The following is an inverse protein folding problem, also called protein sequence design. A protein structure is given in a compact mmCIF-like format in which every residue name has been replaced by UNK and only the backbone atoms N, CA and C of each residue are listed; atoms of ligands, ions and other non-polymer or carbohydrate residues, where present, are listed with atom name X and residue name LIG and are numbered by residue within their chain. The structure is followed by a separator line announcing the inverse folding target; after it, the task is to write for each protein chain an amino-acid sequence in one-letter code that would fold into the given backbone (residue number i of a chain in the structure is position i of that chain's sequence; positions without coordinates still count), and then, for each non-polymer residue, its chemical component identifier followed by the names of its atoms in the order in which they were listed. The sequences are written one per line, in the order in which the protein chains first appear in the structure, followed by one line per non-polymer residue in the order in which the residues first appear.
data_IF_684428134643
#
_entry.id   IF_684428134643
#
_cell.length_a   1.000
_cell.length_b   1.000
_cell.length_c   1.000
_cell.angle_alpha   90.00
_cell.angle_beta   90.00
_cell.angle_gamma   90.00
#
_symmetry.space_group_name_H-M   'P 1'
#
loop_
_entity.id
_entity.type
_entity.pdbx_description
1 polymer ?
#
# COMPACT_ATOMS: atom_id res chain seq x y z
N UNK A 1 -8.03 3.84 74.99
CA UNK A 1 -6.75 4.07 74.01
C UNK A 1 -7.08 2.44 72.26
N UNK A 2 -7.70 3.20 71.54
CA UNK A 2 -8.01 2.46 70.39
C UNK A 2 -7.34 3.42 68.72
N UNK A 3 -6.35 2.60 68.40
CA UNK A 3 -5.71 3.41 67.40
C UNK A 3 -6.20 2.36 66.12
N UNK A 4 -7.05 3.22 65.45
CA UNK A 4 -7.40 3.04 64.17
C UNK A 4 -6.01 3.08 63.03
N UNK A 5 -6.09 1.83 62.32
CA UNK A 5 -5.26 1.84 61.62
C UNK A 5 -6.10 1.92 59.96
N UNK A 6 -5.69 3.19 59.77
CA UNK A 6 -6.24 3.83 58.51
C UNK A 6 -5.28 2.83 57.01
N UNK A 7 -6.01 1.72 56.46
CA UNK A 7 -5.95 1.19 55.29
C UNK A 7 -5.60 2.09 53.84
N UNK A 8 -5.07 2.81 53.28
CA UNK A 8 -4.64 3.45 52.08
C UNK A 8 -4.74 2.26 50.75
N UNK A 9 -5.48 2.63 50.37
CA UNK A 9 -5.99 1.27 49.26
C UNK A 9 -5.58 2.05 48.19
N UNK A 10 -4.26 2.19 47.54
CA UNK A 10 -3.58 2.53 46.07
C UNK A 10 -4.15 1.74 45.09
N UNK A 11 -5.34 2.89 44.40
CA UNK A 11 -5.35 2.34 43.16
C UNK A 11 -4.34 2.96 42.58
N UNK A 12 -3.59 1.69 41.51
CA UNK A 12 -2.59 2.08 40.22
C UNK A 12 -3.99 2.30 38.87
N UNK A 13 -3.45 3.13 38.42
CA UNK A 13 -4.34 3.20 36.85
C UNK A 13 -3.42 2.62 35.86
N UNK A 14 -4.24 1.52 35.80
CA UNK A 14 -3.74 0.87 34.84
C UNK A 14 -3.96 1.24 33.50
N UNK A 15 -3.00 2.03 33.21
CA UNK A 15 -2.91 2.53 31.76
C UNK A 15 -3.45 1.61 30.89
N UNK A 16 -4.85 1.75 30.65
CA UNK A 16 -5.06 1.45 28.59
C UNK A 16 -4.39 1.61 27.63
N UNK A 17 -3.46 1.03 27.23
CA UNK A 17 -2.92 1.70 26.16
C UNK A 17 -4.27 1.83 25.05
N UNK A 18 -4.44 2.81 24.88
CA UNK A 18 -5.61 3.03 23.97
C UNK A 18 -5.14 3.13 22.99
N UNK A 19 -5.08 1.76 21.94
CA UNK A 19 -5.08 1.35 20.36
C UNK A 19 -5.72 2.88 19.93
N UNK A 20 -5.00 3.16 18.90
CA UNK A 20 -5.72 4.66 18.14
C UNK A 20 -7.06 3.85 17.05
N UNK A 21 -8.09 4.45 17.22
CA UNK A 21 -9.44 3.80 16.59
C UNK A 21 -8.84 4.20 14.84
N UNK A 22 -7.76 4.61 14.71
CA UNK A 22 -6.79 4.94 12.64
C UNK A 22 -5.96 3.47 12.76
N UNK A 23 -5.56 3.22 13.99
CA UNK A 23 -4.93 2.02 13.45
C UNK A 23 -4.78 0.65 12.60
N UNK A 24 -4.21 0.46 11.36
CA UNK A 24 -4.87 -0.80 10.52
C UNK A 24 -4.56 -2.08 11.09
N UNK A 25 -5.43 -2.55 10.64
CA UNK A 25 -6.11 -4.26 11.40
C UNK A 25 -6.13 -5.21 9.99
N UNK A 26 -5.65 -6.43 10.10
CA UNK A 26 -6.07 -7.31 9.10
C UNK A 26 -7.92 -7.05 9.10
N UNK A 27 -8.84 -6.81 9.65
CA UNK A 27 -10.29 -6.86 9.55
C UNK A 27 -10.04 -5.65 8.48
N UNK A 28 -9.72 -4.30 9.03
CA UNK A 28 -10.31 -3.06 8.62
C UNK A 28 -9.38 -2.78 7.18
N UNK A 29 -7.89 -3.95 6.72
CA UNK A 29 -7.25 -4.04 5.73
C UNK A 29 -8.42 -4.79 4.67
N UNK A 30 -8.99 -5.73 5.14
CA UNK A 30 -10.30 -6.77 4.46
C UNK A 30 -11.37 -5.91 3.90
N UNK A 31 -11.84 -4.90 5.03
CA UNK A 31 -13.06 -4.04 4.33
C UNK A 31 -12.84 -3.01 3.70
N UNK A 32 -11.81 -2.50 3.56
CA UNK A 32 -11.29 -1.66 2.41
C UNK A 32 -11.01 -2.22 1.12
N UNK A 33 -10.35 -4.14 1.31
CA UNK A 33 -10.17 -4.39 -0.17
C UNK A 33 -10.96 -4.60 -0.72
N UNK A 34 -12.15 -5.23 0.23
CA UNK A 34 -13.51 -5.64 -0.48
C UNK A 34 -14.20 -4.60 -0.93
N UNK A 35 -14.31 -3.23 -0.25
CA UNK A 35 -14.76 -2.05 -1.00
C UNK A 35 -14.23 -1.50 -2.28
N UNK A 36 -13.08 -1.49 -2.33
CA UNK A 36 -12.19 -1.62 -3.84
C UNK A 36 -12.87 -2.95 -4.70
N UNK A 37 -12.96 -3.85 -4.73
CA UNK A 37 -12.82 -5.01 -5.47
C UNK A 37 -14.37 -6.18 -4.53
N UNK A 38 -15.17 -6.49 -4.76
CA UNK A 38 -16.15 -7.11 -4.02
C UNK A 38 -15.39 -8.62 -4.27
N UNK A 39 -14.74 -9.02 -5.46
CA UNK A 39 -14.59 -10.24 -6.19
C UNK A 39 -13.24 -10.58 -5.01
N UNK A 40 -12.56 -9.54 -4.29
CA UNK A 40 -10.94 -10.02 -4.03
C UNK A 40 -11.29 -11.20 -3.27
N UNK A 41 -10.08 -12.27 -3.46
CA UNK A 41 -10.31 -13.35 -2.69
C UNK A 41 -9.11 -13.50 -1.28
N UNK A 42 -9.26 -13.60 -0.28
CA UNK A 42 -8.56 -13.94 0.78
C UNK A 42 -7.75 -14.90 -0.01
N UNK A 43 -6.05 -15.09 0.66
CA UNK A 43 -5.03 -16.09 0.58
C UNK A 43 -4.45 -16.04 2.00
N UNK A 44 -3.70 -17.36 1.96
CA UNK A 44 -2.76 -17.33 3.85
C UNK A 44 -2.53 -15.55 4.18
N UNK A 45 -1.58 -14.97 3.29
CA UNK A 45 -0.79 -14.05 3.69
C UNK A 45 -1.52 -12.90 3.25
N UNK A 46 -3.03 -12.90 2.93
CA UNK A 46 -2.92 -11.43 2.64
C UNK A 46 -4.25 -11.80 1.75
N UNK A 47 -4.38 -10.67 0.18
CA UNK A 47 -5.25 -10.27 -0.73
C UNK A 47 -4.90 -10.68 -2.25
N UNK A 48 -5.60 -11.80 -3.03
CA UNK A 48 -5.72 -11.17 -4.52
C UNK A 48 -6.76 -10.30 -5.18
N UNK A 49 -6.76 -9.50 -5.75
CA UNK A 49 -8.07 -8.34 -6.14
C UNK A 49 -7.31 -7.96 -7.68
N UNK A 50 -8.55 -7.33 -8.25
CA UNK A 50 -8.07 -6.81 -9.33
C UNK A 50 -8.59 -4.87 -9.14
N UNK A 51 -7.90 -4.78 -10.17
CA UNK A 51 -8.38 -2.77 -9.98
C UNK A 51 -8.05 -2.64 -11.25
N UNK A 52 -9.16 -1.98 -11.90
CA UNK A 52 -8.61 -1.28 -13.30
C UNK A 52 -7.97 -2.80 -14.12
N UNK A 53 -8.65 -3.73 -14.32
CA UNK A 53 -8.29 -5.00 -15.22
C UNK A 53 -6.95 -5.50 -14.45
N UNK A 54 -6.45 -4.87 -13.85
CA UNK A 54 -4.89 -5.26 -13.37
C UNK A 54 -5.64 -6.02 -11.96
N UNK A 55 -4.26 -7.77 -12.05
CA UNK A 55 -4.08 -8.28 -10.87
C UNK A 55 -3.51 -7.42 -9.87
N UNK A 56 -3.95 -7.48 -8.77
CA UNK A 56 -2.87 -7.20 -7.23
C UNK A 56 -2.95 -7.98 -6.02
N UNK A 57 -2.00 -8.35 -5.80
CA UNK A 57 -1.79 -8.97 -4.46
C UNK A 57 -1.16 -8.03 -3.97
N UNK A 58 -1.78 -8.58 -2.73
CA UNK A 58 -1.82 -7.59 -0.97
C UNK A 58 -1.47 -8.90 -0.11
N UNK A 59 -0.04 -8.33 0.39
CA UNK A 59 0.68 -9.20 1.47
C UNK A 59 0.77 -8.52 3.06
N UNK A 60 0.41 -9.10 3.76
CA UNK A 60 0.55 -8.71 5.43
C UNK A 60 1.18 -9.63 6.26
N UNK A 61 2.33 -9.22 6.82
CA UNK A 61 2.56 -9.39 8.13
C UNK A 61 2.36 -8.86 9.40
N UNK A 62 1.33 -9.28 9.82
CA UNK A 62 0.88 -8.19 11.03
C UNK A 62 2.24 -8.64 12.34
N UNK A 63 2.82 -9.48 12.53
CA UNK A 63 4.19 -9.91 13.26
C UNK A 63 5.18 -9.01 13.07
N UNK A 64 5.55 -8.99 11.91
CA UNK A 64 6.53 -8.38 11.46
C UNK A 64 6.12 -6.54 11.26
N UNK A 65 4.60 -6.25 11.28
CA UNK A 65 4.64 -4.92 10.87
C UNK A 65 4.77 -4.41 9.81
N UNK A 66 4.61 -5.47 8.80
CA UNK A 66 4.72 -4.81 6.97
C UNK A 66 3.39 -5.20 6.30
N UNK A 67 3.23 -4.99 5.41
CA UNK A 67 2.69 -4.76 3.92
C UNK A 67 3.07 -4.54 2.95
N UNK A 68 2.66 -5.32 1.69
CA UNK A 68 3.39 -5.13 0.34
C UNK A 68 2.27 -5.38 -0.44
N UNK A 69 2.04 -4.31 -1.13
CA UNK A 69 0.77 -4.52 -2.38
C UNK A 69 1.98 -4.44 -4.17
N UNK A 70 1.89 -5.48 -4.75
CA UNK A 70 2.34 -5.96 -5.51
C UNK A 70 1.51 -6.10 -7.24
N UNK A 71 2.01 -5.54 -8.15
CA UNK A 71 1.49 -5.94 -9.66
C UNK A 71 2.49 -6.40 -10.30
N UNK A 72 2.07 -8.00 -10.60
CA UNK A 72 3.11 -8.34 -11.77
C UNK A 72 2.75 -7.56 -13.59
N UNK A 73 4.56 -7.17 -13.70
CA UNK A 73 4.30 -6.42 -14.98
C UNK A 73 4.64 -7.29 -16.05
N UNK A 74 6.02 -8.03 -16.11
CA UNK A 74 6.55 -9.00 -17.12
C UNK A 74 7.46 -9.89 -16.71
N UNK A 75 7.74 -10.50 -17.49
CA UNK A 75 9.45 -11.60 -17.41
C UNK A 75 10.15 -10.11 -17.38
N UNK A 76 11.58 -10.83 -16.75
CA UNK A 76 12.37 -10.05 -16.70
C UNK A 76 13.59 -10.91 -17.58
N UNK A 77 13.38 -11.64 -18.36
CA UNK A 77 13.85 -12.34 -19.62
C UNK A 77 13.77 -11.61 -20.68
N UNK A 78 14.93 -11.21 -21.28
CA UNK A 78 14.82 -10.05 -22.37
C UNK A 78 14.87 -8.70 -22.13
N UNK A 79 14.99 -8.38 -20.61
CA UNK A 79 14.90 -6.72 -20.52
C UNK A 79 16.51 -6.93 -20.83
N UNK A 80 16.86 -5.54 -21.25
CA UNK A 80 18.16 -5.10 -21.67
C UNK A 80 18.81 -3.91 -20.38
N UNK A 81 19.59 -4.06 -20.31
CA UNK A 81 20.49 -3.25 -19.45
C UNK A 81 19.78 -1.19 -20.18
N UNK A 82 19.30 -1.35 -20.92
CA UNK A 82 18.42 0.16 -21.59
C UNK A 82 17.71 0.18 -20.16
N UNK A 83 16.78 -0.66 -20.86
CA UNK A 83 15.26 -0.77 -20.10
C UNK A 83 15.82 -0.83 -18.73
N UNK A 84 16.32 -1.50 -18.26
CA UNK A 84 16.70 -1.56 -16.75
C UNK A 84 17.04 -0.38 -16.30
N UNK A 85 18.02 0.58 -16.28
CA UNK A 85 18.03 1.89 -16.61
C UNK A 85 17.11 2.50 -16.67
N UNK A 86 16.41 2.81 -17.38
CA UNK A 86 14.95 3.42 -17.66
C UNK A 86 13.99 2.75 -16.65
N UNK A 87 13.85 1.76 -16.06
CA UNK A 87 12.77 1.66 -14.82
C UNK A 87 13.44 2.23 -13.13
N UNK A 88 15.08 2.32 -13.71
CA UNK A 88 15.71 2.91 -12.33
C UNK A 88 15.11 4.13 -12.29
N UNK A 89 15.51 4.67 -13.05
CA UNK A 89 15.09 6.38 -13.32
C UNK A 89 13.66 6.58 -12.94
N UNK A 90 12.72 5.77 -13.71
CA UNK A 90 11.46 5.90 -13.34
C UNK A 90 11.16 5.92 -12.14
N UNK A 91 12.16 5.47 -11.18
CA UNK A 91 11.34 5.20 -9.40
C UNK A 91 12.30 6.54 -9.01
N UNK A 92 13.21 6.69 -9.68
CA UNK A 92 13.21 8.34 -8.95
C UNK A 92 12.14 9.46 -9.66
N UNK A 93 11.87 9.43 -10.84
CA UNK A 93 11.24 10.42 -11.42
C UNK A 93 9.48 10.32 -11.40
N UNK A 94 9.32 9.10 -11.64
CA UNK A 94 7.55 9.45 -11.73
C UNK A 94 6.67 8.79 -10.89
N UNK A 95 7.49 7.83 -10.13
CA UNK A 95 6.46 6.31 -9.30
C UNK A 95 6.16 6.56 -8.35
N UNK A 96 6.01 7.85 -7.71
CA UNK A 96 5.89 8.52 -6.49
C UNK A 96 6.40 7.59 -5.13
N UNK A 97 5.14 6.47 -4.32
CA UNK A 97 5.61 6.02 -3.39
C UNK A 97 6.00 3.94 -4.04
N UNK A 98 5.26 4.16 -5.21
CA UNK A 98 5.25 2.84 -5.84
C UNK A 98 6.64 2.69 -6.55
N UNK A 99 7.05 1.47 -6.43
CA UNK A 99 8.67 1.14 -7.15
C UNK A 99 8.44 0.30 -8.32
N UNK A 100 9.18 -0.36 -8.99
CA UNK A 100 9.61 -1.09 -9.62
C UNK A 100 10.83 -1.87 -9.15
N UNK A 101 10.50 -3.24 -9.14
CA UNK A 101 11.22 -4.61 -8.21
C UNK A 101 11.68 -5.67 -9.23
N UNK A 102 13.23 -5.95 -9.45
CA UNK A 102 13.23 -7.72 -9.86
C UNK A 102 12.67 -8.54 -9.29
N UNK A 103 12.01 -9.50 -8.84
CA UNK A 103 12.13 -10.61 -8.34
C UNK A 103 11.58 -11.70 -9.34
N UNK A 104 11.92 -13.29 -8.32
CA UNK A 104 11.81 -14.52 -9.21
C UNK A 104 11.66 -14.24 -10.54
N UNK A 105 12.28 -13.89 -11.30
CA UNK A 105 12.48 -13.46 -13.06
C UNK A 105 11.30 -12.68 -13.63
N UNK A 106 11.20 -12.17 -12.62
CA UNK A 106 9.71 -10.82 -12.78
C UNK A 106 10.07 -9.40 -12.70
N UNK A 107 9.29 -8.54 -13.37
CA UNK A 107 9.51 -7.17 -13.23
C UNK A 107 8.30 -7.22 -12.32
N UNK A 108 7.75 -6.16 -11.34
CA UNK A 108 6.85 -6.31 -10.38
C UNK A 108 6.83 -4.33 -10.33
N UNK A 109 5.59 -4.12 -9.81
CA UNK A 109 5.31 -2.65 -9.52
C UNK A 109 4.77 -3.14 -8.30
N UNK A 110 5.95 -2.74 -7.28
CA UNK A 110 5.40 -2.53 -5.51
C UNK A 110 5.21 -1.75 -4.66
N UNK A 111 4.54 -1.81 -3.92
CA UNK A 111 3.93 -0.25 -2.57
C UNK A 111 4.44 -1.35 -1.31
N UNK A 112 5.36 -0.64 -0.19
CA UNK A 112 5.52 -1.10 1.14
C UNK A 112 5.32 -0.62 1.78
N UNK A 113 5.00 -0.59 3.10
CA UNK A 113 4.53 0.32 4.21
C UNK A 113 4.64 -0.47 5.50
N UNK A 114 4.77 0.52 6.88
CA UNK A 114 4.86 -0.36 8.05
C UNK A 114 2.91 -0.60 8.00
N UNK A 115 2.69 -1.37 8.80
CA UNK A 115 1.07 -2.23 8.31
C UNK A 115 -0.05 -1.56 9.17
N UNK A 116 0.71 -1.35 10.83
CA UNK A 116 -0.15 -0.90 12.05
C UNK A 116 -0.36 0.87 11.41
N UNK A 117 0.53 1.37 11.26
CA UNK A 117 0.39 2.97 10.43
C UNK A 117 -0.27 3.27 9.60
N UNK A 118 -0.46 2.44 8.30
CA UNK A 118 -0.90 2.98 7.48
C UNK A 118 -2.17 2.62 7.22
N UNK A 119 -2.30 4.53 6.72
CA UNK A 119 -3.83 4.76 6.89
C UNK A 119 -5.09 4.66 5.98
N UNK A 120 -6.09 4.41 5.84
CA UNK A 120 -6.67 3.73 4.33
C UNK A 120 -7.06 4.72 3.46
N UNK A 121 -6.03 5.82 3.15
CA UNK A 121 -6.10 6.77 1.81
C UNK A 121 -4.74 6.30 1.32
N UNK A 122 -3.76 6.39 2.49
CA UNK A 122 -2.37 6.12 1.73
C UNK A 122 -2.53 4.21 1.45
N UNK A 123 -3.44 3.85 1.56
CA UNK A 123 -3.41 2.02 0.87
C UNK A 123 -4.03 2.50 -0.53
N UNK A 124 -5.24 3.20 -0.07
CA UNK A 124 -5.92 3.24 -1.64
C UNK A 124 -4.86 3.89 -2.87
N UNK A 125 -4.20 5.20 -2.28
CA UNK A 125 -3.04 5.89 -2.78
C UNK A 125 -2.66 4.90 -3.48
N UNK A 126 -1.53 4.25 -2.49
CA UNK A 126 -0.40 2.68 -3.00
C UNK A 126 -0.72 1.71 -3.83
N UNK A 127 -1.95 1.36 -3.95
CA UNK A 127 -2.83 0.40 -5.01
C UNK A 127 -2.40 1.21 -6.43
N UNK A 128 -3.35 2.10 -5.86
CA UNK A 128 -3.48 3.08 -7.59
C UNK A 128 -1.98 3.55 -8.22
N UNK A 129 -1.36 3.35 -7.38
CA UNK A 129 -0.51 4.13 -7.92
C UNK A 129 0.79 2.65 -8.41
N UNK A 130 0.66 1.64 -7.85
CA UNK A 130 1.03 0.20 -8.00
C UNK A 130 0.40 -0.12 -9.31
N UNK A 131 -0.80 -0.17 -9.45
CA UNK A 131 -1.49 -0.30 -10.81
C UNK A 131 -1.48 0.32 -11.93
N UNK A 132 -1.21 2.05 -11.41
CA UNK A 132 -0.38 2.75 -12.39
C UNK A 132 0.54 2.74 -13.21
N UNK A 133 1.92 2.13 -12.51
CA UNK A 133 3.05 1.95 -12.82
C UNK A 133 2.95 0.92 -13.58
N UNK A 134 2.12 -0.23 -13.45
CA UNK A 134 1.76 -1.41 -14.08
C UNK A 134 1.30 -0.88 -15.81
N UNK A 135 0.21 0.15 -15.63
CA UNK A 135 -0.47 0.06 -16.90
C UNK A 135 0.42 1.12 -17.83
N UNK A 136 1.76 2.24 -16.86
CA UNK A 136 1.90 2.96 -18.12
C UNK A 136 3.47 2.29 -18.25
N UNK A 137 3.76 1.14 -17.55
CA UNK A 137 5.35 0.76 -18.32
C UNK A 137 5.89 0.73 -19.72
N UNK A 138 6.58 1.18 -20.05
CA UNK A 138 7.45 1.22 -21.37
C UNK A 138 6.21 2.68 -22.20
N UNK A 139 5.74 2.97 -21.47
CA UNK A 139 4.56 4.36 -22.40
C UNK A 139 4.86 5.63 -22.00
N UNK A 140 5.29 5.81 -20.50
CA UNK A 140 5.43 7.17 -20.07
C UNK A 140 6.73 7.17 -18.67
N UNK A 141 7.66 7.15 -19.27
CA UNK A 141 9.62 7.43 -19.07
C UNK A 141 9.53 8.59 -19.36
N UNK A 142 8.33 9.79 -18.98
CA UNK A 142 9.26 11.06 -19.66
C UNK A 142 9.32 11.81 -18.43
N UNK A 143 10.70 11.52 -17.52
CA UNK A 143 10.87 12.07 -16.61
C UNK A 143 11.01 13.81 -16.80
N UNK A 144 10.03 14.14 -15.09
CA UNK A 144 9.98 15.18 -14.53
C UNK A 144 11.32 15.17 -13.46
N UNK A 145 12.21 15.93 -13.52
CA UNK A 145 13.68 15.52 -12.47
C UNK A 145 13.49 16.22 -11.13
N UNK A 146 12.67 16.98 -11.07
CA UNK A 146 12.45 17.62 -10.28
C UNK A 146 10.82 17.75 -9.43
N UNK A 147 9.77 17.28 -9.81
CA UNK A 147 8.74 17.43 -9.37
C UNK A 147 8.43 15.98 -9.82
N UNK A 148 7.77 15.14 -8.11
CA UNK A 148 6.99 13.98 -8.25
C UNK A 148 5.90 14.23 -9.01
N UNK A 149 5.48 13.07 -9.60
CA UNK A 149 4.48 12.33 -10.57
C UNK A 149 4.42 13.55 -11.54
N UNK A 150 5.06 14.37 -12.11
CA UNK A 150 5.53 15.06 -13.20
C UNK A 150 5.16 14.06 -14.50
N UNK A 151 5.29 13.38 -15.10
CA UNK A 151 4.95 12.31 -15.58
C UNK A 151 3.88 12.38 -16.42
N UNK A 152 3.74 12.26 -17.64
CA UNK A 152 2.68 12.08 -18.45
C UNK A 152 1.29 11.13 -18.38
N UNK A 153 1.94 10.19 -16.86
CA UNK A 153 0.62 9.48 -16.28
C UNK A 153 0.13 10.00 -15.29
N UNK A 154 0.40 11.63 -14.75
CA UNK A 154 -0.07 12.32 -14.23
C UNK A 154 -1.41 12.28 -13.67
N UNK A 155 -2.01 12.44 -15.32
CA UNK A 155 -3.71 12.74 -15.59
C UNK A 155 -4.50 11.63 -14.84
N UNK A 156 -3.90 10.13 -15.63
CA UNK A 156 -4.39 9.05 -16.13
C UNK A 156 -4.25 8.23 -14.31
N UNK A 157 -3.45 8.38 -13.70
CA UNK A 157 -3.12 8.40 -12.04
C UNK A 157 -4.23 9.23 -11.43
N UNK A 158 -4.38 10.24 -11.45
CA UNK A 158 -5.12 11.25 -10.95
C UNK A 158 -7.24 10.70 -10.72
N UNK A 159 -7.14 10.13 -12.00
CA UNK A 159 -8.92 9.36 -12.49
C UNK A 159 -8.71 8.33 -11.79
N UNK A 160 -7.99 7.50 -11.40
CA UNK A 160 -7.88 6.24 -11.14
C UNK A 160 -7.42 6.50 -9.55
N UNK A 161 -7.00 7.10 -9.04
CA UNK A 161 -7.02 7.74 -7.63
C UNK A 161 -8.18 8.35 -7.15
N UNK A 162 -8.77 9.08 -7.55
CA UNK A 162 -10.23 10.01 -7.66
C UNK A 162 -11.10 8.69 -7.34
N UNK A 163 -11.55 7.63 -8.45
CA UNK A 163 -12.33 6.70 -8.16
C UNK A 163 -12.48 5.74 -7.26
N UNK A 164 -11.09 5.23 -6.64
CA UNK A 164 -10.67 4.80 -5.69
C UNK A 164 -10.97 5.16 -4.63
N UNK A 165 -10.55 6.34 -3.99
CA UNK A 165 -10.73 7.02 -2.78
C UNK A 165 -12.67 7.36 -3.13
N UNK A 166 -13.08 7.47 -3.92
CA UNK A 166 -14.62 7.23 -4.04
C UNK A 166 -15.29 6.15 -3.32
N UNK A 167 -14.99 5.21 -3.83
CA UNK A 167 -15.23 3.49 -3.41
C UNK A 167 -14.83 2.98 -1.82
N UNK A 168 -13.98 4.26 -1.57
CA UNK A 168 -13.63 3.58 0.03
C UNK A 168 -13.83 4.95 0.61
N UNK A 169 -15.17 5.68 0.56
CA UNK A 169 -15.76 6.41 1.12
C UNK A 169 -16.56 6.30 2.38
N UNK A 170 -17.26 5.05 1.96
CA UNK A 170 -17.70 4.59 2.67
C UNK A 170 -17.68 3.22 3.87
N UNK A 171 -16.35 3.35 4.12
CA UNK A 171 -16.04 2.12 5.49
C UNK A 171 -15.29 3.06 6.08
#
# INVERSE_FOLDING_TARGET
MIRALTLCLMLSPVAALAQSDTDMTPIRMAAIVLALDPDAQPTPSGFEMTIDDVPVLVIVDATANRMRAMVPIRLAEGMTTAELTRVMQANFDSALDARYALANGRLWGVFIHSFAELQKDQLISGLGQTVNIAKTYGTLFTGGTFQFGAGDSGALQRELLDDLLQRGQDI
#
